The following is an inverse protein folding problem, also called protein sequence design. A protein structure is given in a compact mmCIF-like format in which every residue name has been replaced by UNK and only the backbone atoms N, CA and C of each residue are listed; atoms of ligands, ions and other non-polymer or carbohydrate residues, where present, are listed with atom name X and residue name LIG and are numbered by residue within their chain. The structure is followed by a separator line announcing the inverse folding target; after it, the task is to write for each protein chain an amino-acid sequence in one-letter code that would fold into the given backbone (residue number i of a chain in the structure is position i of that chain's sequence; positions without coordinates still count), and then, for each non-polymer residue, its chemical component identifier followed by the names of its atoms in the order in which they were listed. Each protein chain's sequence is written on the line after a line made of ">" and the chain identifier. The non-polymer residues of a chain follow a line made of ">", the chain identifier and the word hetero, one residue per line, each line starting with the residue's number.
data_IF_765682492912
#
_entry.id   IF_765682492912
#
_cell.length_a   1.000
_cell.length_b   1.000
_cell.length_c   1.000
_cell.angle_alpha   90.00
_cell.angle_beta   90.00
_cell.angle_gamma   90.00
#
_symmetry.space_group_name_H-M   'P 1'
#
loop_
_entity.id
_entity.type
_entity.pdbx_description
1 polymer ?
#
# COMPACT_ATOMS: atom_id res chain seq x y z
N UNK A 1 -31.24 12.01 13.82
CA UNK A 1 -30.53 11.21 14.78
C UNK A 1 -29.28 10.08 14.13
N UNK A 2 -28.64 9.55 15.03
CA UNK A 2 -27.92 8.06 14.30
C UNK A 2 -27.79 7.07 15.65
N UNK A 3 -28.93 5.61 15.68
CA UNK A 3 -28.64 4.51 16.54
C UNK A 3 -27.57 3.51 16.39
N UNK A 4 -27.29 3.57 17.13
CA UNK A 4 -25.73 2.44 17.22
C UNK A 4 -26.36 1.33 18.10
N UNK A 5 -26.25 0.24 17.98
CA UNK A 5 -26.43 -1.19 18.47
C UNK A 5 -24.92 -2.23 18.04
N UNK A 6 -24.75 -2.85 19.01
CA UNK A 6 -23.38 -3.97 18.88
C UNK A 6 -22.11 -3.63 17.81
N UNK A 7 -22.08 -2.26 18.12
CA UNK A 7 -20.91 -1.80 17.10
C UNK A 7 -21.11 -1.08 15.82
N UNK A 8 -22.89 -1.51 15.12
CA UNK A 8 -23.23 -1.38 14.36
C UNK A 8 -24.52 0.02 14.14
N UNK A 9 -24.57 0.55 13.15
CA UNK A 9 -25.36 1.86 12.78
C UNK A 9 -26.56 1.07 12.19
N UNK A 10 -27.62 0.70 13.34
CA UNK A 10 -29.24 -0.16 13.08
C UNK A 10 -30.35 1.21 12.27
N UNK A 11 -30.13 2.46 12.77
CA UNK A 11 -31.17 3.39 12.15
C UNK A 11 -30.23 4.91 12.25
N UNK A 12 -30.97 5.60 11.00
CA UNK A 12 -30.49 6.76 10.69
C UNK A 12 -31.71 8.00 10.13
N UNK A 13 -32.08 8.76 10.98
CA UNK A 13 -33.28 9.66 10.66
C UNK A 13 -33.77 10.12 12.24
N UNK A 14 -35.01 10.46 12.03
CA UNK A 14 -35.98 10.57 13.58
C UNK A 14 -36.12 9.34 13.86
N UNK A 15 -35.28 9.16 15.32
CA UNK A 15 -35.40 7.86 16.29
C UNK A 15 -36.30 9.09 17.59
N UNK A 16 -37.00 7.69 18.06
CA UNK A 16 -37.76 7.83 19.21
C UNK A 16 -36.73 8.16 20.29
N UNK A 17 -37.15 8.72 21.38
CA UNK A 17 -36.16 9.13 22.85
C UNK A 17 -36.55 8.54 23.49
N UNK A 18 -37.47 7.32 23.57
CA UNK A 18 -37.74 6.25 24.74
C UNK A 18 -36.90 5.35 24.91
N UNK A 19 -35.55 5.43 24.34
CA UNK A 19 -35.00 4.37 24.08
C UNK A 19 -33.78 4.05 25.35
N UNK A 20 -33.39 3.10 25.89
CA UNK A 20 -32.64 3.18 27.30
C UNK A 20 -31.16 3.54 26.22
N UNK A 21 -30.77 3.44 25.21
CA UNK A 21 -29.68 4.49 24.90
C UNK A 21 -28.65 5.07 25.36
N UNK A 22 -27.93 5.02 25.73
CA UNK A 22 -26.83 6.66 26.29
C UNK A 22 -26.94 7.50 24.83
N UNK A 23 -27.63 8.86 25.08
CA UNK A 23 -28.02 9.81 24.19
C UNK A 23 -26.60 10.68 24.41
N UNK A 24 -25.94 11.03 22.83
CA UNK A 24 -24.72 11.64 22.91
C UNK A 24 -25.60 13.24 21.94
N UNK A 25 -25.82 14.37 22.97
CA UNK A 25 -25.82 14.98 21.67
C UNK A 25 -24.76 16.30 21.37
N UNK A 26 -24.72 16.38 19.83
CA UNK A 26 -23.51 16.82 18.91
C UNK A 26 -23.83 18.10 18.49
N UNK A 27 -25.02 19.16 19.02
CA UNK A 27 -25.61 19.93 18.79
C UNK A 27 -24.65 20.61 17.83
N UNK A 28 -25.19 20.90 16.76
CA UNK A 28 -24.94 21.53 15.04
C UNK A 28 -23.34 21.28 14.33
N UNK A 29 -22.50 19.99 14.82
CA UNK A 29 -21.60 19.40 14.36
C UNK A 29 -22.46 18.37 13.34
N UNK A 30 -21.51 18.36 11.99
CA UNK A 30 -21.35 16.98 11.37
C UNK A 30 -21.10 15.90 11.91
N UNK A 31 -21.77 14.59 11.34
CA UNK A 31 -20.85 13.47 11.58
C UNK A 31 -21.11 12.70 10.13
N UNK A 32 -19.50 12.48 10.39
CA UNK A 32 -19.27 11.39 9.18
C UNK A 32 -18.75 10.20 9.44
N UNK A 33 -18.59 9.35 8.74
CA UNK A 33 -18.15 8.31 8.76
C UNK A 33 -16.27 8.60 9.45
N UNK A 34 -15.63 7.45 9.90
CA UNK A 34 -14.19 7.82 10.20
C UNK A 34 -13.82 7.64 8.70
N UNK A 35 -12.75 9.26 9.14
CA UNK A 35 -11.49 8.73 7.89
C UNK A 35 -10.83 7.70 7.65
N UNK A 36 -10.53 6.87 6.40
CA UNK A 36 -9.85 6.18 6.29
C UNK A 36 -8.13 6.66 5.66
N UNK A 37 -7.35 6.95 6.27
CA UNK A 37 -6.40 6.95 5.57
C UNK A 37 -5.37 6.11 4.58
N UNK A 38 -4.99 6.27 3.57
CA UNK A 38 -4.97 5.18 2.12
C UNK A 38 -3.44 5.30 1.95
N UNK A 39 -2.55 5.82 2.94
CA UNK A 39 -1.39 6.16 2.78
C UNK A 39 -0.58 7.04 3.99
N UNK A 40 -0.34 5.72 4.49
CA UNK A 40 0.60 6.61 5.78
C UNK A 40 1.59 5.81 6.54
N UNK A 41 2.34 6.35 6.70
CA UNK A 41 3.59 6.31 7.42
C UNK A 41 3.73 5.98 8.94
N UNK A 42 2.69 6.83 9.47
CA UNK A 42 2.92 6.92 10.81
C UNK A 42 3.16 5.50 11.95
N UNK A 43 4.04 5.54 12.72
CA UNK A 43 4.61 3.98 13.76
C UNK A 43 5.88 4.15 12.85
N UNK A 44 6.18 3.71 11.89
CA UNK A 44 7.22 3.68 11.14
C UNK A 44 8.40 4.83 10.76
N UNK A 45 8.02 6.31 10.86
CA UNK A 45 8.15 7.46 10.80
C UNK A 45 7.78 8.31 11.96
N UNK A 46 7.66 8.01 13.06
CA UNK A 46 7.03 8.48 14.17
C UNK A 46 7.77 9.70 14.49
N UNK A 47 6.80 10.39 15.42
CA UNK A 47 7.02 11.65 16.26
C UNK A 47 7.68 11.81 17.56
N UNK A 48 9.01 12.43 17.73
CA UNK A 48 9.95 13.17 17.10
C UNK A 48 10.80 12.46 15.97
N UNK A 49 10.88 12.70 14.84
CA UNK A 49 12.13 12.41 13.77
C UNK A 49 13.34 12.16 14.16
N UNK A 50 13.78 10.79 14.74
CA UNK A 50 15.13 10.80 14.96
C UNK A 50 15.47 9.75 14.12
N UNK A 51 16.67 9.44 14.13
CA UNK A 51 17.31 8.46 12.82
C UNK A 51 16.93 6.60 14.28
N UNK A 52 17.02 7.10 15.16
CA UNK A 52 16.96 5.87 15.86
C UNK A 52 15.22 5.13 15.94
N UNK A 53 14.23 5.57 15.42
CA UNK A 53 12.91 5.71 14.99
C UNK A 53 12.79 5.52 13.97
N UNK A 54 13.85 5.75 12.68
CA UNK A 54 13.28 5.97 11.20
C UNK A 54 13.21 4.41 10.45
N UNK A 55 12.31 3.43 10.90
CA UNK A 55 12.44 2.03 10.13
C UNK A 55 11.34 1.82 9.33
N UNK A 56 11.25 2.91 8.20
CA UNK A 56 10.39 3.06 6.92
C UNK A 56 10.67 2.59 5.87
N UNK A 57 12.33 1.75 5.73
CA UNK A 57 12.75 1.25 4.72
C UNK A 57 13.80 0.76 5.19
N UNK A 58 13.66 -0.48 4.61
CA UNK A 58 14.97 -1.31 4.69
C UNK A 58 15.92 -0.98 3.23
N UNK A 59 16.32 -0.24 2.90
CA UNK A 59 17.56 0.70 2.40
C UNK A 59 18.99 -0.49 1.93
N UNK A 60 19.28 -1.64 2.22
CA UNK A 60 19.78 -2.08 2.03
C UNK A 60 20.33 -3.06 0.80
N UNK A 61 18.90 -3.21 0.08
CA UNK A 61 18.89 -3.99 -1.18
C UNK A 61 17.55 -3.36 -1.51
N UNK A 62 17.91 -3.10 -3.25
CA UNK A 62 16.64 -2.56 -4.09
C UNK A 62 15.46 -3.26 -3.44
N UNK A 63 15.37 -4.93 -3.22
CA UNK A 63 14.34 -5.87 -3.37
C UNK A 63 14.00 -6.58 -1.59
N UNK A 64 13.48 -6.05 -0.84
CA UNK A 64 13.35 -6.70 0.30
C UNK A 64 11.57 -6.93 0.67
N UNK A 65 11.52 -7.70 0.19
CA UNK A 65 10.06 -7.70 0.12
C UNK A 65 8.99 -8.52 1.44
N UNK A 66 10.52 -9.45 2.20
CA UNK A 66 10.51 -10.03 3.37
C UNK A 66 10.37 -9.38 4.20
N UNK A 67 10.54 -8.24 4.36
CA UNK A 67 10.07 -7.09 5.42
C UNK A 67 8.53 -6.54 5.97
N UNK A 68 8.55 -6.36 6.83
CA UNK A 68 6.93 -6.35 7.22
C UNK A 68 6.51 -4.80 8.34
N UNK A 69 6.12 -3.91 7.79
CA UNK A 69 6.08 -2.73 8.13
C UNK A 69 5.35 -3.03 10.01
N UNK A 70 4.40 -4.06 9.64
CA UNK A 70 4.19 -4.28 10.66
C UNK A 70 4.44 -4.68 12.06
N UNK A 71 5.83 -4.89 11.45
CA UNK A 71 7.39 -5.36 12.89
C UNK A 71 7.98 -3.88 13.24
N UNK A 72 7.79 -2.98 12.77
CA UNK A 72 7.86 -1.59 13.29
C UNK A 72 7.28 -0.65 13.46
N UNK A 73 6.25 -0.79 13.44
CA UNK A 73 4.83 0.08 13.98
C UNK A 73 5.17 0.55 15.11
N UNK A 74 5.91 1.66 16.03
CA UNK A 74 5.67 2.34 17.00
C UNK A 74 4.66 2.73 17.51
N UNK A 75 3.89 1.40 18.32
CA UNK A 75 2.60 1.99 18.70
C UNK A 75 2.22 3.36 19.83
N UNK A 76 2.86 3.76 20.13
CA UNK A 76 2.87 4.89 20.99
C UNK A 76 3.46 6.27 20.62
N UNK A 77 3.47 6.10 18.91
CA UNK A 77 4.06 7.59 18.32
C UNK A 77 2.93 8.19 18.00
N UNK A 78 3.15 9.50 18.61
CA UNK A 78 1.99 10.46 19.17
C UNK A 78 1.18 11.01 17.98
N UNK A 79 1.39 10.66 16.66
CA UNK A 79 1.25 10.96 15.70
C UNK A 79 -0.31 10.12 15.75
N UNK A 80 -0.42 9.06 15.95
CA UNK A 80 -2.20 8.22 16.05
C UNK A 80 -3.03 9.38 16.89
N UNK A 81 -2.74 9.44 17.78
CA UNK A 81 -3.34 10.23 19.21
C UNK A 81 -3.77 11.99 18.02
N UNK A 82 -2.89 12.30 17.39
CA UNK A 82 -2.93 13.71 16.29
C UNK A 82 -3.93 13.16 14.99
N UNK A 83 -3.62 12.52 14.48
CA UNK A 83 -4.87 11.97 13.45
C UNK A 83 -6.10 11.62 13.79
N UNK A 84 -6.39 10.78 15.05
CA UNK A 84 -7.84 10.59 15.63
C UNK A 84 -8.52 11.57 15.99
N UNK A 85 -8.01 13.00 16.01
CA UNK A 85 -8.37 14.21 16.59
C UNK A 85 -8.80 15.09 15.23
N UNK A 86 -8.05 14.32 14.33
CA UNK A 86 -8.74 14.67 12.84
C UNK A 86 -9.44 13.73 12.28
N UNK A 87 -10.40 13.26 13.03
CA UNK A 87 -11.27 12.10 12.41
C UNK A 87 -10.61 11.10 11.76
N UNK A 88 -9.43 10.36 11.62
CA UNK A 88 -8.44 9.45 11.00
C UNK A 88 -8.67 8.19 12.10
N UNK A 89 -9.33 7.25 11.58
CA UNK A 89 -9.65 5.89 12.36
C UNK A 89 -9.39 4.56 11.97
N UNK A 90 -8.90 4.39 10.66
CA UNK A 90 -8.04 3.58 9.78
C UNK A 90 -7.27 4.19 9.34
N UNK A 91 -5.71 3.43 9.22
CA UNK A 91 -4.85 3.80 8.04
C UNK A 91 -4.20 2.61 7.53
N UNK A 92 -3.58 2.84 6.41
CA UNK A 92 -2.77 1.79 5.59
C UNK A 92 -1.24 2.39 5.65
N UNK A 93 -0.95 1.52 6.82
CA UNK A 93 1.11 1.58 7.27
C UNK A 93 1.68 1.08 6.06
N UNK A 94 2.20 2.20 4.82
CA UNK A 94 3.41 1.03 3.61
C UNK A 94 4.72 1.62 4.55
N UNK A 95 5.71 1.13 3.90
CA UNK A 95 6.91 1.17 3.64
C UNK A 95 7.65 2.52 2.87
N UNK A 96 8.03 3.17 3.21
CA UNK A 96 8.86 4.18 2.31
C UNK A 96 8.89 3.55 0.94
N UNK A 97 9.38 4.80 -0.09
CA UNK A 97 9.54 4.45 -1.60
C UNK A 97 11.56 4.23 -1.74
N UNK A 98 11.81 3.97 -1.30
CA UNK A 98 13.67 3.94 -1.22
C UNK A 98 14.22 2.54 -2.22
N UNK A 99 12.83 1.27 -2.10
CA UNK A 99 13.35 0.26 -2.82
C UNK A 99 12.56 0.18 -3.95
N UNK A 100 13.35 -0.30 -4.97
CA UNK A 100 12.39 -1.02 -6.34
C UNK A 100 10.89 -1.91 -5.61
N UNK A 101 10.95 -2.96 -4.53
CA UNK A 101 10.35 -3.75 -3.76
C UNK A 101 10.09 -3.87 -2.40
N UNK A 102 9.73 -2.85 -1.40
CA UNK A 102 9.96 -2.28 -0.34
C UNK A 102 9.39 -2.91 1.22
N UNK A 103 8.48 -4.29 0.73
CA UNK A 103 7.93 -4.83 1.93
C UNK A 103 6.78 -4.75 2.47
N UNK A 104 6.47 -5.78 2.80
CA UNK A 104 4.55 -5.85 2.99
C UNK A 104 4.01 -4.42 4.20
N UNK A 105 2.88 -3.57 3.55
CA UNK A 105 2.32 -2.81 4.11
C UNK A 105 1.28 -3.36 5.04
N UNK A 106 0.46 -2.78 6.19
CA UNK A 106 -0.45 -3.61 6.99
C UNK A 106 -1.54 -2.31 7.14
N UNK A 107 -3.10 -2.72 7.57
CA UNK A 107 -3.83 -2.01 7.36
C UNK A 107 -4.08 -2.12 9.35
N UNK A 108 -4.20 -0.52 9.78
CA UNK A 108 -4.41 -0.27 11.13
C UNK A 108 -5.67 -0.06 11.32
N UNK A 109 -6.14 -0.36 12.88
CA UNK A 109 -7.16 1.02 13.06
C UNK A 109 -6.35 1.44 14.24
N UNK A 110 -7.09 2.97 14.15
CA UNK A 110 -6.09 3.93 15.18
C UNK A 110 -7.27 3.99 16.68
N UNK A 111 -6.63 2.64 17.68
CA UNK A 111 -6.85 2.45 18.50
C UNK A 111 -5.70 2.20 19.46
N UNK A 112 -5.64 2.45 20.73
CA UNK A 112 -4.66 2.47 21.96
C UNK A 112 -4.08 0.82 21.76
N UNK A 113 -2.87 0.44 21.91
CA UNK A 113 -2.85 -0.73 22.16
C UNK A 113 -1.01 -0.65 22.71
N UNK A 114 -0.82 -1.96 23.19
CA UNK A 114 0.33 -1.69 23.38
C UNK A 114 1.24 -2.47 22.19
N UNK A 115 0.33 -3.55 21.90
CA UNK A 115 1.17 -4.18 20.65
C UNK A 115 0.40 -4.02 18.97
N UNK A 116 1.36 -3.58 17.80
CA UNK A 116 0.55 -3.84 16.28
C UNK A 116 -0.61 -4.64 16.18
N UNK A 117 -0.17 -6.01 16.88
CA UNK A 117 -1.68 -6.81 16.56
C UNK A 117 -3.05 -6.44 17.41
N UNK A 118 -3.21 -5.88 18.01
CA UNK A 118 -4.22 -4.94 18.69
C UNK A 118 -4.77 -3.70 18.09
N UNK A 119 -3.99 -3.27 17.05
CA UNK A 119 -4.21 -2.26 16.27
C UNK A 119 -4.75 -2.76 15.18
N UNK A 120 -4.33 -4.50 14.39
CA UNK A 120 -4.51 -4.51 13.17
C UNK A 120 -6.17 -4.66 12.68
N UNK A 121 -6.90 -4.15 11.43
CA UNK A 121 -7.93 -4.43 10.75
C UNK A 121 -8.05 -6.04 10.69
N UNK A 122 -9.45 -6.01 11.57
CA UNK A 122 -9.51 -7.27 10.70
C UNK A 122 -10.18 -7.56 9.43
N UNK A 123 -8.83 -8.80 9.16
CA UNK A 123 -9.50 -9.37 7.57
C UNK A 123 -8.93 -8.35 6.25
N UNK A 124 -8.22 -7.49 6.65
CA UNK A 124 -7.64 -6.99 5.94
C UNK A 124 -6.40 -7.54 5.25
N UNK A 125 -6.13 -7.35 3.61
CA UNK A 125 -5.44 -8.04 3.37
C UNK A 125 -3.70 -7.33 3.18
N UNK A 126 -2.48 -7.73 3.33
CA UNK A 126 -1.67 -7.35 3.17
C UNK A 126 -1.49 -6.53 2.04
N UNK A 127 -0.56 -5.64 2.02
CA UNK A 127 0.19 -4.61 0.82
C UNK A 127 1.43 -5.48 0.39
N UNK A 128 2.27 -4.86 -0.68
CA UNK A 128 3.34 -4.75 -0.83
C UNK A 128 3.66 -3.58 -1.38
N UNK A 129 4.52 -2.62 -0.94
CA UNK A 129 4.73 -1.21 -1.26
C UNK A 129 6.20 -1.75 -2.50
N UNK A 130 5.50 -1.43 -3.59
CA UNK A 130 6.66 -0.80 -4.82
C UNK A 130 7.18 0.59 -5.23
N UNK A 131 8.32 0.81 -5.96
CA UNK A 131 8.34 2.10 -6.29
C UNK A 131 9.19 2.04 -7.58
N UNK A 132 8.41 3.22 -8.46
CA UNK A 132 9.07 3.40 -9.53
C UNK A 132 9.96 4.59 -9.60
N UNK A 133 10.46 5.61 -11.04
CA UNK A 133 11.34 6.73 -10.94
C UNK A 133 12.51 6.88 -10.21
N UNK A 134 12.53 8.18 -9.55
CA UNK A 134 13.63 8.44 -9.09
C UNK A 134 14.33 8.22 -7.85
N UNK A 135 13.19 7.48 -6.87
CA UNK A 135 13.23 7.38 -5.56
C UNK A 135 14.73 5.82 -5.54
N UNK A 136 14.39 4.95 -6.06
CA UNK A 136 15.31 3.62 -5.95
C UNK A 136 16.53 4.15 -6.95
N UNK A 137 16.21 4.42 -8.00
CA UNK A 137 18.14 5.13 -8.71
C UNK A 137 18.91 5.92 -7.85
N UNK A 138 17.98 7.05 -7.40
CA UNK A 138 18.78 8.05 -6.52
C UNK A 138 19.50 6.92 -4.75
N UNK A 139 18.69 6.58 -4.67
CA UNK A 139 19.02 5.74 -2.83
C UNK A 139 20.07 4.71 -3.35
N UNK A 140 20.33 3.40 -4.51
CA UNK A 140 20.92 2.53 -4.79
C UNK A 140 22.01 3.38 -5.65
N UNK A 141 21.67 3.95 -6.60
CA UNK A 141 22.67 4.71 -7.41
C UNK A 141 23.83 5.71 -6.52
N UNK A 142 23.54 6.77 -6.10
CA UNK A 142 24.22 6.96 -4.54
C UNK A 142 25.10 6.14 -3.75
N UNK A 143 25.31 4.57 -4.04
CA UNK A 143 26.11 4.09 -3.18
C UNK A 143 26.50 3.39 -4.31
N UNK A 144 26.64 3.40 -5.55
CA UNK A 144 27.24 2.48 -6.80
C UNK A 144 26.41 1.16 -6.93
N UNK A 145 25.26 1.59 -6.83
CA UNK A 145 24.65 -0.08 -6.67
C UNK A 145 23.25 -0.11 -7.75
N UNK A 146 22.73 -1.32 -8.80
CA UNK A 146 22.20 -1.20 -8.74
C UNK A 146 20.72 -0.70 -7.78
N UNK A 147 19.63 -0.36 -8.75
CA UNK A 147 19.44 0.22 -9.87
C UNK A 147 20.24 1.71 -9.68
N UNK A 148 20.22 2.55 -11.06
CA UNK A 148 20.88 3.57 -11.10
C UNK A 148 20.29 4.36 -12.22
N UNK A 149 19.74 3.77 -12.79
CA UNK A 149 18.75 4.61 -13.81
C UNK A 149 17.31 3.91 -14.16
N UNK A 150 16.48 4.38 -14.74
CA UNK A 150 15.01 3.83 -14.82
C UNK A 150 14.81 2.01 -15.95
N UNK A 151 16.09 2.26 -16.69
CA UNK A 151 16.36 1.00 -17.34
C UNK A 151 16.97 -0.08 -16.01
N UNK A 152 17.64 0.10 -15.26
CA UNK A 152 18.19 -0.72 -14.41
C UNK A 152 16.64 -0.88 -13.35
N UNK A 153 15.48 -0.03 -13.29
CA UNK A 153 14.77 -0.29 -12.18
C UNK A 153 13.67 -1.51 -13.15
N UNK A 154 13.70 -1.41 -14.13
CA UNK A 154 12.79 -2.62 -15.07
C UNK A 154 13.44 -3.52 -14.43
N UNK A 155 14.94 -3.91 -15.16
CA UNK A 155 15.61 -4.79 -14.75
C UNK A 155 15.67 -5.51 -13.67
N UNK A 156 15.87 -4.68 -12.53
CA UNK A 156 15.33 -4.87 -10.97
C UNK A 156 13.71 -6.09 -10.81
N UNK A 157 12.62 -5.47 -11.01
CA UNK A 157 11.68 -5.78 -11.20
C UNK A 157 11.71 -6.72 -11.97
N UNK A 158 11.94 -7.42 -13.45
CA UNK A 158 11.86 -8.50 -14.04
C UNK A 158 12.49 -9.73 -13.04
N UNK A 159 13.52 -9.30 -12.95
CA UNK A 159 14.29 -10.61 -12.42
C UNK A 159 13.85 -10.67 -10.74
N UNK A 160 13.20 -9.99 -9.86
CA UNK A 160 12.20 -10.35 -8.94
C UNK A 160 10.95 -11.18 -8.97
N UNK A 161 10.10 -10.89 -10.23
CA UNK A 161 9.20 -11.75 -10.72
C UNK A 161 9.89 -13.01 -10.98
N UNK A 162 10.48 -12.94 -12.70
CA UNK A 162 11.44 -14.04 -12.43
C UNK A 162 11.29 -15.18 -11.50
N UNK A 163 12.17 -14.81 -10.70
CA UNK A 163 12.74 -15.41 -9.25
C UNK A 163 11.60 -16.18 -8.54
N UNK A 164 10.31 -15.38 -8.68
CA UNK A 164 9.22 -15.23 -7.64
C UNK A 164 8.21 -16.99 -8.51
N UNK A 165 8.32 -16.39 -10.12
CA UNK A 165 7.41 -17.28 -10.84
C UNK A 165 8.03 -18.82 -10.91
N UNK A 166 9.98 -18.88 -10.63
CA UNK A 166 10.24 -19.95 -10.69
C UNK A 166 10.48 -20.90 -9.00
N UNK A 167 10.27 -20.01 -8.22
CA UNK A 167 9.56 -20.32 -6.70
C UNK A 167 8.24 -21.12 -6.83
N UNK A 168 7.35 -20.16 -7.58
CA UNK A 168 5.82 -20.94 -7.14
C UNK A 168 5.64 -22.00 -8.25
N UNK A 169 6.66 -22.11 -9.06
CA UNK A 169 6.40 -23.68 -9.99
C UNK A 169 7.60 -24.78 -9.36
N UNK A 170 8.52 -24.63 -8.77
CA UNK A 170 8.74 -25.32 -7.80
C UNK A 170 7.42 -26.14 -6.46
N UNK A 171 7.25 -24.82 -5.95
CA UNK A 171 6.29 -25.47 -4.70
C UNK A 171 4.87 -26.05 -5.39
N UNK A 172 4.34 -25.15 -6.63
CA UNK A 172 3.40 -25.96 -7.02
C UNK A 172 3.44 -27.90 -7.46
N UNK A 173 4.80 -27.61 -8.43
CA UNK A 173 5.34 -29.09 -8.64
C UNK A 173 5.30 -30.49 -7.41
N UNK A 174 6.10 -29.33 -6.02
CA UNK A 174 6.13 -30.67 -5.34
C UNK A 174 4.63 -30.67 -4.70
N UNK A 175 3.83 -29.86 -4.51
CA UNK A 175 2.50 -30.15 -4.30
C UNK A 175 1.42 -31.19 -4.74
N UNK A 176 1.88 -30.71 -6.12
CA UNK A 176 1.81 -32.40 -7.08
C UNK A 176 1.30 -33.38 -6.96
N UNK A 177 2.60 -33.58 -6.54
CA UNK A 177 3.14 -35.27 -5.91
C UNK A 177 2.32 -35.96 -5.38
N UNK A 178 2.25 -37.17 -5.33
CA UNK A 178 1.59 -37.97 -4.69
C UNK A 178 2.34 -38.21 -3.07
N UNK A 179 1.43 -38.54 -2.20
CA UNK A 179 2.21 -38.32 -0.59
C UNK A 179 3.38 -39.39 -0.28
N UNK A 180 3.43 -40.90 -1.22
CA UNK A 180 4.77 -41.41 -1.00
C UNK A 180 5.80 -41.07 -2.15
N UNK A 181 5.94 -39.96 -2.89
CA UNK A 181 6.57 -39.58 -3.67
C UNK A 181 7.34 -37.88 -2.49
N UNK A 182 6.34 -37.31 -2.00
CA UNK A 182 6.46 -36.47 -1.17
C UNK A 182 7.52 -37.18 0.07
N UNK A 183 7.30 -38.60 0.73
CA UNK A 183 8.48 -38.85 1.35
C UNK A 183 9.64 -39.09 0.98
N UNK A 184 9.60 -39.53 -0.31
CA UNK A 184 11.31 -39.80 -1.08
C UNK A 184 12.07 -38.12 -1.08
N UNK A 185 11.35 -37.01 -1.00
CA UNK A 185 11.47 -35.60 -1.50
C UNK A 185 11.58 -34.69 -0.53
N UNK A 186 12.53 -33.96 -0.16
CA UNK A 186 12.53 -32.79 0.71
C UNK A 186 11.39 -31.21 -0.10
N UNK A 187 10.66 -30.93 0.93
CA UNK A 187 10.59 -29.44 0.48
C UNK A 187 10.96 -28.29 -0.05
N UNK A 188 10.33 -27.85 -1.32
CA UNK A 188 11.32 -26.60 -1.42
C UNK A 188 11.57 -25.52 -0.30
N UNK A 189 13.04 -25.42 -0.09
CA UNK A 189 13.33 -24.62 1.12
C UNK A 189 12.52 -23.28 0.96
N UNK A 190 12.06 -22.87 2.67
CA UNK A 190 11.31 -21.49 2.85
C UNK A 190 12.07 -20.28 2.35
N UNK A 191 11.79 -19.60 1.71
CA UNK A 191 12.48 -18.16 1.05
C UNK A 191 11.50 -17.17 1.09
N UNK A 192 11.83 -16.39 2.35
CA UNK A 192 10.43 -15.10 2.63
C UNK A 192 10.49 -14.52 2.01
N UNK A 193 11.56 -13.80 1.12
CA UNK A 193 11.51 -13.20 0.02
C UNK A 193 10.63 -13.27 -1.25
N UNK A 194 11.09 -14.66 -1.43
CA UNK A 194 9.88 -15.49 -2.69
C UNK A 194 8.37 -15.29 -2.21
N UNK A 195 8.46 -16.11 -0.66
CA UNK A 195 6.97 -16.11 -0.22
C UNK A 195 5.97 -14.90 -0.46
N UNK A 196 6.87 -13.79 -0.04
CA UNK A 196 6.06 -12.24 -0.03
C UNK A 196 5.44 -12.47 -2.36
N UNK A 197 6.49 -12.44 -3.01
CA UNK A 197 5.89 -12.42 -3.98
C UNK A 197 5.59 -13.37 -4.47
N UNK A 198 4.92 -14.62 -3.99
CA UNK A 198 4.36 -15.67 -4.63
C UNK A 198 3.32 -15.41 -4.30
N UNK A 199 2.66 -14.88 -2.97
CA UNK A 199 1.47 -14.22 -2.53
C UNK A 199 0.79 -13.54 -3.76
N UNK A 200 1.83 -12.21 -4.10
CA UNK A 200 1.51 -11.17 -4.94
C UNK A 200 0.47 -11.77 -6.51
N UNK A 201 1.63 -12.90 -6.93
CA UNK A 201 0.98 -13.47 -8.19
C UNK A 201 -0.11 -14.52 -7.79
N UNK A 202 -0.38 -15.17 -6.40
CA UNK A 202 -1.90 -15.24 -6.37
C UNK A 202 -2.92 -14.14 -5.95
N UNK A 203 -2.85 -13.14 -6.01
CA UNK A 203 -3.49 -12.44 -5.19
C UNK A 203 -4.23 -12.20 -4.26
N UNK A 204 -3.60 -12.98 -3.33
CA UNK A 204 -3.37 -12.39 -1.52
C UNK A 204 -2.37 -11.21 -1.17
N UNK A 205 -1.76 -11.02 -1.67
CA UNK A 205 -1.13 -9.74 -1.10
C UNK A 205 -0.98 -8.42 -2.71
N UNK A 206 -1.76 -7.26 -1.91
CA UNK A 206 -2.10 -6.46 -2.98
C UNK A 206 -1.26 -5.23 -3.18
N UNK A 207 -0.85 -5.25 -4.53
CA UNK A 207 0.52 -4.06 -4.96
C UNK A 207 -0.17 -2.94 -5.16
N UNK A 208 0.74 -1.57 -3.91
CA UNK A 208 0.60 -0.22 -3.46
C UNK A 208 2.06 0.00 -4.27
N UNK A 209 2.00 0.95 -5.07
CA UNK A 209 3.12 1.33 -5.99
C UNK A 209 3.01 3.24 -6.54
N UNK A 210 4.35 3.58 -5.43
CA UNK A 210 4.58 4.91 -5.99
C UNK A 210 5.16 5.13 -7.29
N UNK A 211 4.56 6.05 -7.72
CA UNK A 211 4.86 6.31 -9.05
C UNK A 211 4.35 7.74 -9.21
N UNK A 212 5.17 8.66 -10.17
CA UNK A 212 4.63 9.74 -10.01
C UNK A 212 4.62 10.40 -11.57
N UNK A 213 4.99 9.70 -12.61
CA UNK A 213 5.16 10.18 -14.33
C UNK A 213 4.54 9.28 -15.03
N UNK A 214 3.54 9.52 -15.48
CA UNK A 214 2.40 8.32 -16.71
C UNK A 214 3.41 7.68 -17.48
N UNK A 215 4.14 7.67 -18.06
CA UNK A 215 4.81 6.69 -18.58
C UNK A 215 5.49 5.66 -17.99
N UNK A 216 5.68 5.84 -16.58
CA UNK A 216 6.41 4.79 -15.88
C UNK A 216 5.34 4.03 -15.49
N UNK A 217 4.07 4.65 -15.15
CA UNK A 217 2.45 3.82 -14.35
C UNK A 217 2.77 2.66 -16.00
N UNK A 218 2.62 3.29 -16.68
CA UNK A 218 2.31 2.72 -17.89
C UNK A 218 2.95 1.21 -18.18
N UNK A 219 4.31 1.44 -17.95
CA UNK A 219 4.96 0.34 -17.88
C UNK A 219 5.44 -0.41 -16.49
N UNK A 220 4.90 0.25 -15.47
CA UNK A 220 4.72 -0.82 -14.59
C UNK A 220 3.57 -1.59 -14.57
N UNK A 221 2.60 -1.44 -15.85
CA UNK A 221 1.16 -2.11 -15.88
C UNK A 221 1.40 -3.16 -16.92
N UNK A 222 2.54 -2.87 -17.86
CA UNK A 222 2.96 -3.67 -18.63
C UNK A 222 3.45 -4.87 -17.94
N UNK A 223 4.66 -4.90 -17.22
CA UNK A 223 5.25 -5.51 -16.22
C UNK A 223 4.30 -6.65 -15.40
N UNK A 224 3.26 -5.75 -15.04
CA UNK A 224 2.40 -6.60 -14.31
C UNK A 224 1.42 -7.79 -14.75
N UNK A 225 1.04 -7.43 -16.16
CA UNK A 225 0.70 -8.25 -17.43
C UNK A 225 1.70 -9.23 -17.50
N UNK A 226 2.95 -8.63 -18.47
CA UNK A 226 4.14 -9.78 -18.23
C UNK A 226 4.18 -10.88 -17.16
N UNK A 227 3.80 -10.71 -16.17
CA UNK A 227 4.12 -11.74 -14.85
C UNK A 227 2.94 -11.93 -14.08
N UNK A 228 1.65 -11.84 -14.84
CA UNK A 228 0.54 -12.14 -14.36
C UNK A 228 -0.29 -11.48 -12.76
N UNK A 229 0.15 -10.41 -12.25
CA UNK A 229 -0.21 -9.86 -11.35
C UNK A 229 -1.00 -8.53 -11.40
N UNK A 230 -1.70 -7.97 -10.44
CA UNK A 230 -2.62 -6.75 -10.66
C UNK A 230 -1.35 -5.43 -9.80
N UNK A 231 -1.68 -4.77 -10.58
CA UNK A 231 -1.07 -3.42 -9.60
C UNK A 231 -2.81 -2.58 -8.85
N UNK A 232 -2.47 -2.87 -7.46
CA UNK A 232 -4.47 -1.95 -7.02
C UNK A 232 -4.26 -0.60 -7.17
N UNK A 233 -3.17 0.22 -6.48
CA UNK A 233 -3.08 1.82 -6.77
C UNK A 233 -1.67 2.10 -6.87
N UNK A 234 -1.43 3.52 -7.98
CA UNK A 234 -0.36 4.34 -7.43
C UNK A 234 -0.78 5.38 -6.82
N UNK A 235 0.52 5.23 -5.93
CA UNK A 235 0.65 6.82 -4.61
C UNK A 235 1.55 7.65 -5.53
N UNK A 236 1.06 8.94 -5.28
CA UNK A 236 1.08 9.75 -5.55
C UNK A 236 1.04 10.42 -6.91
N UNK A 237 0.81 9.38 -8.15
CA UNK A 237 0.44 9.22 -9.50
C UNK A 237 0.42 11.22 -9.69
N UNK A 238 1.24 11.71 -10.07
CA UNK A 238 1.26 13.04 -10.72
C UNK A 238 0.61 13.35 -11.51
N UNK A 239 0.93 12.68 -12.60
CA UNK A 239 0.69 12.50 -13.58
C UNK A 239 -0.02 11.19 -14.39
N UNK A 240 -1.45 11.19 -13.27
CA UNK A 240 -2.00 10.27 -13.60
C UNK A 240 -2.75 10.49 -14.71
N UNK A 241 -3.36 11.61 -14.84
CA UNK A 241 -4.45 12.55 -15.57
C UNK A 241 -4.04 12.16 -16.86
N UNK A 242 -2.46 11.63 -17.45
CA UNK A 242 -1.74 11.61 -18.64
C UNK A 242 -2.17 10.33 -19.22
N UNK A 243 -2.97 9.16 -18.73
CA UNK A 243 -2.88 7.62 -18.62
C UNK A 243 -4.23 7.24 -17.73
N UNK A 244 -4.97 8.34 -17.51
CA UNK A 244 -6.14 8.21 -16.60
C UNK A 244 -7.28 7.01 -17.47
N UNK A 245 -7.24 7.08 -18.66
CA UNK A 245 -8.04 5.96 -19.42
C UNK A 245 -6.95 4.53 -19.34
N UNK A 246 -5.99 4.46 -19.16
CA UNK A 246 -5.27 3.22 -19.07
C UNK A 246 -5.21 2.45 -17.79
N UNK A 247 -5.62 3.79 -16.28
CA UNK A 247 -5.41 3.47 -15.03
C UNK A 247 -7.11 2.53 -14.90
N UNK A 248 -8.31 3.24 -16.04
CA UNK A 248 -9.52 2.47 -15.71
C UNK A 248 -9.59 1.82 -16.19
N UNK A 249 -9.02 0.95 -17.72
CA UNK A 249 -9.27 -0.14 -18.37
C UNK A 249 -8.49 -1.58 -17.50
N UNK A 250 -7.77 -0.98 -16.63
CA UNK A 250 -6.75 -1.57 -16.30
C UNK A 250 -7.14 -1.94 -14.36
N UNK A 251 -8.41 -0.78 -14.14
CA UNK A 251 -9.15 -1.24 -12.57
C UNK A 251 -8.19 -0.75 -11.47
N UNK A 252 -6.93 0.18 -12.06
CA UNK A 252 -6.28 0.92 -11.02
C UNK A 252 -6.50 2.02 -10.06
N UNK A 253 -6.42 2.23 -8.91
CA UNK A 253 -6.96 3.45 -7.94
C UNK A 253 -5.19 4.33 -8.24
N UNK A 254 -5.46 5.60 -8.27
CA UNK A 254 -4.61 6.42 -7.78
C UNK A 254 -5.03 7.44 -6.82
N UNK A 255 -3.97 6.81 -5.43
CA UNK A 255 -3.83 7.82 -4.17
C UNK A 255 -2.82 9.07 -4.62
N UNK A 256 -3.67 10.39 -4.95
CA UNK A 256 -2.86 11.44 -4.90
C UNK A 256 -3.28 12.44 -3.60
N UNK A 257 -2.26 13.67 -4.36
CA UNK A 257 -2.56 14.85 -3.24
C UNK A 257 -3.07 16.05 -4.25
N UNK A 258 -3.44 16.81 -3.25
CA UNK A 258 -4.31 17.82 -3.85
C UNK A 258 -3.29 19.03 -4.62
N UNK A 259 -2.45 18.93 -3.86
CA UNK A 259 -1.30 20.15 -4.17
C UNK A 259 0.42 19.85 -3.88
N UNK A 260 0.77 18.88 -4.77
CA UNK A 260 1.85 18.29 -4.81
C UNK A 260 2.98 19.20 -6.05
N UNK A 261 2.60 19.95 -6.74
CA UNK A 261 3.79 20.53 -7.70
C UNK A 261 4.36 20.86 -7.18
N UNK A 262 6.18 20.54 -7.87
CA UNK A 262 7.04 21.47 -8.06
C UNK A 262 7.90 20.62 -6.85
N UNK A 263 7.61 20.71 -5.92
CA UNK A 263 8.87 19.58 -4.55
C UNK A 263 10.06 18.92 -5.36
N UNK A 264 9.46 18.30 -6.86
CA UNK A 264 10.74 17.47 -7.24
C UNK A 264 10.64 17.48 -8.60
N UNK A 265 11.78 17.05 -9.43
CA UNK A 265 11.32 17.25 -10.73
C UNK A 265 10.59 16.03 -11.39
N UNK A 266 10.04 14.89 -11.09
CA UNK A 266 8.96 14.28 -11.20
C UNK A 266 7.75 14.96 -10.89
N UNK A 267 7.50 15.73 -9.62
CA UNK A 267 6.53 16.24 -9.53
C UNK A 267 6.24 17.69 -10.14
N UNK A 268 6.88 17.91 -11.42
CA UNK A 268 6.90 18.92 -11.98
C UNK A 268 5.39 19.51 -13.06
N UNK A 269 5.24 18.43 -13.43
CA UNK A 269 3.67 18.59 -14.61
C UNK A 269 2.55 18.15 -13.60
N UNK A 270 2.32 18.23 -12.73
CA UNK A 270 1.08 18.20 -12.07
C UNK A 270 0.15 19.24 -12.33
N UNK A 271 -1.18 18.89 -12.73
CA UNK A 271 -1.95 19.67 -12.80
C UNK A 271 -3.41 19.53 -11.46
N UNK A 272 -4.04 20.38 -11.03
CA UNK A 272 -5.03 20.18 -9.91
C UNK A 272 -6.71 19.56 -10.45
N UNK A 273 -6.48 19.22 -11.38
CA UNK A 273 -7.77 18.45 -11.75
C UNK A 273 -7.28 17.45 -12.09
N UNK A 274 -6.43 16.61 -11.67
CA UNK A 274 -5.65 15.08 -11.90
C UNK A 274 -6.62 14.19 -11.00
N UNK A 275 -7.21 14.07 -10.28
CA UNK A 275 -7.77 13.46 -9.62
C UNK A 275 -9.80 13.24 -10.62
N UNK A 276 -9.98 14.54 -10.53
CA UNK A 276 -11.38 14.78 -11.39
C UNK A 276 -11.05 13.96 -12.82
N UNK A 277 -10.36 14.40 -13.28
CA UNK A 277 -9.60 13.66 -15.05
C UNK A 277 -9.83 12.26 -14.67
N UNK A 278 -8.83 11.11 -13.71
CA UNK A 278 -8.86 10.27 -13.54
C UNK A 278 -10.06 9.54 -13.17
N UNK A 279 -10.93 9.89 -12.33
CA UNK A 279 -12.19 9.61 -11.65
C UNK A 279 -13.45 9.67 -12.67
N UNK A 280 -13.18 10.67 -13.53
CA UNK A 280 -14.13 10.57 -14.80
C UNK A 280 -13.64 9.94 -15.92
N UNK A 281 -12.51 9.19 -16.13
CA UNK A 281 -11.76 8.17 -16.81
C UNK A 281 -12.95 7.29 -17.61
N UNK A 282 -12.65 7.05 -18.86
CA UNK A 282 -13.86 5.85 -19.40
C UNK A 282 -15.33 6.17 -18.66
N UNK A 283 -15.55 7.39 -18.84
CA UNK A 283 -17.10 7.28 -18.37
C UNK A 283 -17.46 6.97 -16.97
N UNK A 284 -16.84 7.33 -16.07
CA UNK A 284 -16.55 7.37 -14.22
C UNK A 284 -16.22 6.28 -13.87
N UNK A 285 -15.69 5.29 -14.99
CA UNK A 285 -14.80 4.25 -14.15
C UNK A 285 -13.74 4.62 -13.49
N UNK A 286 -13.03 5.09 -13.99
CA UNK A 286 -11.92 5.58 -12.80
C UNK A 286 -11.97 5.49 -11.65
N UNK A 287 -10.77 5.60 -10.39
CA UNK A 287 -10.84 5.44 -9.18
C UNK A 287 -9.76 6.45 -8.90
N UNK A 288 -9.90 7.57 -7.84
CA UNK A 288 -9.27 8.77 -7.23
C UNK A 288 -9.29 8.90 -5.74
#
# INVERSE_FOLDING_TARGET
>A
SILMENNKITAIGEIPLDTDAKVIDVKGKWITPGIIDIHSHMGVYPAPGLRSNSDGNEATNPVTPHVWAEHSVWTHDPQFTLALKGGITTFHVLPGSANLIGGRGVTLKNVRSVTVQGMKFPGAPYTLKMACGENPKRVYGGKNKEPSTRMGNVAGYRKAWINAQDYQNKLKEYESKSDEAKELEYAPSRDLELETLVGVLDGEILIQNHCYRGEEMAVMLDIAKEFGYKVTAFHHAIEAYKVADILADNGVCAAMWADWWGFKHEAFDMVWENAAIVDQANGGKGCA
#
